data_IF_969872741877
#
_entry.id   IF_969872741877
#
_cell.length_a   1.000
_cell.length_b   1.000
_cell.length_c   1.000
_cell.angle_alpha   90.00
_cell.angle_beta   90.00
_cell.angle_gamma   90.00
#
_symmetry.space_group_name_H-M   'P 1'
#
loop_
_entity.id
_entity.type
_entity.pdbx_description
1 polymer ?
#
# COMPACT_ATOMS: atom_id res chain seq x y z
N UNK A 1 -8.86 13.59 0.26
CA UNK A 1 -8.91 13.54 1.91
C UNK A 1 -7.10 13.89 2.25
N UNK A 2 -7.15 14.97 3.13
CA UNK A 2 -5.91 14.85 4.12
C UNK A 2 -5.30 14.44 4.48
N UNK A 3 -3.88 13.95 4.25
CA UNK A 3 -3.31 12.34 4.39
C UNK A 3 -1.94 12.40 5.30
N UNK A 4 -0.78 11.67 5.25
CA UNK A 4 0.22 11.85 5.70
C UNK A 4 0.46 9.83 6.03
N UNK A 5 1.72 9.89 5.70
CA UNK A 5 2.53 8.67 5.88
C UNK A 5 2.07 7.14 4.97
N UNK A 6 1.42 7.66 3.95
CA UNK A 6 0.29 7.39 3.11
C UNK A 6 1.42 6.48 1.89
N UNK A 7 1.15 5.91 0.99
CA UNK A 7 1.84 5.67 -0.03
C UNK A 7 1.38 6.28 -1.58
N UNK A 8 2.38 6.49 -2.65
CA UNK A 8 1.76 7.05 -3.80
C UNK A 8 2.50 6.37 -5.12
N UNK A 9 1.94 5.03 -5.77
CA UNK A 9 1.95 4.51 -6.44
C UNK A 9 1.94 4.46 -8.35
N UNK A 10 3.00 5.08 -8.89
CA UNK A 10 2.50 5.03 -10.52
C UNK A 10 2.10 3.81 -11.28
N UNK A 11 1.03 3.82 -11.49
CA UNK A 11 0.12 2.88 -12.16
C UNK A 11 0.85 2.64 -13.87
N UNK A 12 0.48 1.55 -14.13
CA UNK A 12 0.74 1.44 -15.31
C UNK A 12 -0.04 2.58 -16.31
N UNK A 13 -1.02 2.50 -16.20
CA UNK A 13 -1.97 3.68 -17.00
C UNK A 13 -1.84 5.34 -16.78
N UNK A 14 -0.86 5.58 -16.10
CA UNK A 14 -0.20 7.01 -15.85
C UNK A 14 -0.74 7.49 -14.40
N UNK A 15 -1.68 7.16 -14.22
CA UNK A 15 -2.55 7.10 -12.52
C UNK A 15 -1.87 7.23 -11.69
N UNK A 16 -2.34 7.68 -10.20
CA UNK A 16 -1.58 7.24 -9.08
C UNK A 16 -2.89 6.55 -8.27
N UNK A 17 -1.87 5.81 -7.79
CA UNK A 17 -2.56 5.05 -6.54
C UNK A 17 -2.51 5.52 -5.23
N UNK A 18 -3.10 6.37 -4.26
CA UNK A 18 -2.58 7.07 -2.94
C UNK A 18 -3.70 6.46 -2.30
N UNK A 19 -2.42 5.71 -1.27
CA UNK A 19 -3.34 4.46 0.01
C UNK A 19 -3.13 4.73 1.58
N UNK A 20 -4.09 4.42 2.39
CA UNK A 20 -3.78 4.61 3.55
C UNK A 20 -3.23 6.29 4.17
N UNK A 21 -2.45 5.85 5.06
CA UNK A 21 -1.96 6.67 6.03
C UNK A 21 -2.57 7.29 7.14
N UNK A 22 -2.31 8.30 7.73
CA UNK A 22 -3.14 9.21 8.53
C UNK A 22 -3.66 10.13 8.50
N UNK A 23 -4.86 11.48 8.67
CA UNK A 23 -5.61 12.56 8.67
C UNK A 23 -4.92 13.14 9.18
N UNK A 24 -3.26 12.98 9.59
CA UNK A 24 -2.70 13.98 10.34
C UNK A 24 -3.31 15.44 11.15
N UNK A 25 -3.95 14.49 11.73
CA UNK A 25 -4.50 15.42 12.88
C UNK A 25 -3.78 15.14 14.30
N UNK A 26 -3.96 15.68 15.02
CA UNK A 26 -3.15 15.21 16.55
C UNK A 26 -3.69 14.15 17.33
N UNK A 27 -5.31 13.31 16.54
CA UNK A 27 -5.03 12.39 16.81
C UNK A 27 -4.32 11.03 16.00
N UNK A 28 -4.00 11.35 14.74
CA UNK A 28 -3.34 10.80 13.61
C UNK A 28 -4.03 9.22 13.45
N UNK A 29 -5.31 9.35 13.43
CA UNK A 29 -5.93 8.73 12.97
C UNK A 29 -6.11 7.63 11.93
N UNK A 30 -5.88 6.35 11.66
CA UNK A 30 -5.30 5.56 11.02
C UNK A 30 -6.22 5.34 9.58
N UNK A 31 -5.64 5.39 8.05
CA UNK A 31 -7.48 5.39 7.46
C UNK A 31 -6.38 4.30 6.15
N UNK A 32 -8.09 3.52 6.24
CA UNK A 32 -8.17 2.40 5.09
C UNK A 32 -8.47 2.79 4.08
N UNK A 33 -8.68 4.31 3.98
CA UNK A 33 -8.75 4.57 2.64
C UNK A 33 -8.12 4.94 1.54
N UNK A 34 -8.52 4.58 0.09
CA UNK A 34 -7.50 4.95 -0.99
C UNK A 34 -8.34 6.02 -1.88
N UNK A 35 -7.42 7.02 -2.99
CA UNK A 35 -7.96 7.49 -3.84
C UNK A 35 -6.67 7.10 -5.11
N UNK A 36 -6.93 7.71 -6.23
CA UNK A 36 -7.08 7.13 -7.77
C UNK A 36 -6.69 8.90 -7.91
N UNK A 37 -5.33 8.79 -8.44
CA UNK A 37 -5.26 10.57 -9.11
C UNK A 37 -4.97 10.31 -10.37
N UNK A 38 -5.82 11.07 -11.29
CA UNK A 38 -5.73 11.17 -12.59
C UNK A 38 -5.04 12.62 -13.05
N UNK A 39 -3.37 12.61 -13.51
CA UNK A 39 -2.76 13.48 -13.81
C UNK A 39 -3.52 14.45 -14.85
N UNK A 40 -4.30 14.00 -16.08
CA UNK A 40 -4.36 14.51 -17.09
C UNK A 40 -6.17 15.54 -16.99
N UNK A 41 -6.32 15.11 -15.58
CA UNK A 41 -7.59 16.13 -14.90
C UNK A 41 -7.28 16.77 -13.80
N UNK A 42 -6.43 16.18 -12.89
CA UNK A 42 -6.00 17.15 -11.93
C UNK A 42 -7.06 16.04 -10.71
N UNK A 43 -7.91 14.76 -11.08
CA UNK A 43 -9.04 14.99 -9.92
C UNK A 43 -8.34 13.57 -9.29
N UNK A 44 -9.20 13.34 -8.05
CA UNK A 44 -9.36 12.34 -7.39
C UNK A 44 -10.50 11.78 -7.01
N UNK A 45 -10.40 10.67 -7.69
CA UNK A 45 -11.39 9.78 -7.54
C UNK A 45 -10.96 8.46 -6.53
N UNK A 46 -12.53 8.72 -5.35
CA UNK A 46 -12.39 7.26 -4.67
C UNK A 46 -12.63 5.90 -4.90
N UNK A 47 -11.82 5.07 -4.62
CA UNK A 47 -12.09 3.56 -4.48
C UNK A 47 -11.82 2.66 -3.48
N UNK A 48 -12.12 1.19 -3.62
CA UNK A 48 -12.85 0.42 -2.51
C UNK A 48 -11.34 0.97 -1.46
N UNK A 49 -11.85 0.54 0.10
CA UNK A 49 -11.25 0.70 1.03
C UNK A 49 -10.64 -0.44 0.94
N UNK A 50 -9.45 -0.60 1.72
CA UNK A 50 -8.58 -1.91 2.40
C UNK A 50 -9.52 -2.44 3.72
N UNK A 51 -8.96 -3.43 3.53
CA UNK A 51 -9.51 -4.20 4.94
C UNK A 51 -9.17 -3.64 6.03
N UNK A 52 -8.05 -3.21 6.00
CA UNK A 52 -6.85 -2.79 7.15
C UNK A 52 -6.64 -0.99 7.15
N UNK A 53 -7.07 -1.11 8.20
CA UNK A 53 -5.65 0.91 8.71
C UNK A 53 -4.39 0.26 8.21
N UNK A 54 -3.61 1.47 7.63
CA UNK A 54 -2.37 1.64 7.70
C UNK A 54 -1.75 2.76 7.17
N UNK A 55 -0.83 2.94 8.34
CA UNK A 55 0.35 3.72 7.58
C UNK A 55 1.31 3.64 7.70
N UNK A 56 2.75 3.83 7.43
CA UNK A 56 4.03 3.83 7.16
C UNK A 56 4.13 2.51 6.59
N UNK A 57 3.38 1.91 5.77
CA UNK A 57 3.47 1.07 5.01
C UNK A 57 4.05 1.22 3.38
N UNK A 58 4.47 0.17 2.84
CA UNK A 58 5.23 -0.04 1.48
C UNK A 58 4.32 -0.70 0.26
N UNK A 59 4.21 -0.20 -0.66
CA UNK A 59 3.18 -0.27 -1.91
C UNK A 59 4.22 -0.07 -3.50
N UNK A 60 4.06 -1.52 -3.76
CA UNK A 60 4.87 -1.82 -4.79
C UNK A 60 4.40 -2.02 -6.03
N UNK A 61 4.18 -1.59 -7.32
CA UNK A 61 3.77 -1.78 -8.51
C UNK A 61 4.33 -3.22 -8.80
N UNK A 62 3.65 -4.67 -9.20
CA UNK A 62 3.76 -5.51 -9.48
C UNK A 62 3.71 -5.41 -11.24
N UNK A 63 4.56 -6.55 -11.40
CA UNK A 63 4.18 -6.94 -13.11
C UNK A 63 3.62 -6.84 -13.56
N UNK A 64 2.24 -7.50 -13.47
CA UNK A 64 1.24 -8.06 -13.75
C UNK A 64 0.22 -6.42 -13.65
N UNK A 65 0.70 -5.41 -12.95
CA UNK A 65 0.13 -3.82 -12.90
C UNK A 65 -0.74 -4.29 -12.03
N UNK A 66 -0.91 -5.21 -11.19
CA UNK A 66 -1.31 -4.71 -9.40
C UNK A 66 -0.85 -4.22 -8.38
N UNK A 67 -0.62 -3.55 -7.37
CA UNK A 67 0.05 -2.97 -6.37
C UNK A 67 -0.10 -4.09 -5.14
N UNK A 68 0.77 -4.40 -4.53
CA UNK A 68 1.09 -5.33 -3.46
C UNK A 68 1.65 -3.77 -2.02
N UNK A 69 0.22 -4.13 -1.45
CA UNK A 69 0.69 -3.15 -0.01
C UNK A 69 0.84 -4.18 1.02
N UNK A 70 2.25 -3.46 1.93
CA UNK A 70 2.54 -4.24 2.77
C UNK A 70 2.97 -3.86 3.85
N UNK A 71 2.28 -4.45 4.97
CA UNK A 71 2.52 -4.23 6.65
C UNK A 71 2.12 -2.54 7.03
N UNK A 72 2.30 -1.91 7.66
CA UNK A 72 1.98 -0.96 8.86
C UNK A 72 0.91 -1.51 9.78
N UNK A 73 0.79 -0.92 10.89
CA UNK A 73 0.99 0.38 11.52
C UNK A 73 1.68 -0.07 13.10
N UNK A 74 3.01 0.54 13.59
CA UNK A 74 3.22 0.17 15.04
C UNK A 74 2.70 -0.24 15.78
N UNK A 75 1.39 0.06 16.21
CA UNK A 75 0.62 -0.33 17.42
C UNK A 75 -0.65 -1.49 17.49
N UNK A 76 -0.77 -1.74 15.95
CA UNK A 76 -1.92 -2.56 15.75
C UNK A 76 -0.96 -4.15 15.04
N UNK A 77 -1.73 -5.03 15.32
CA UNK A 77 -1.43 -6.53 15.02
C UNK A 77 -1.44 -6.51 13.48
N UNK A 78 -1.80 -5.77 12.78
CA UNK A 78 -1.54 -5.64 11.07
C UNK A 78 -0.22 -5.63 10.53
N UNK A 79 1.26 -5.36 10.72
CA UNK A 79 2.37 -5.08 10.46
C UNK A 79 2.66 -6.40 9.99
N UNK A 80 1.67 -7.39 9.55
CA UNK A 80 2.04 -8.98 9.01
C UNK A 80 1.24 -8.88 8.23
N UNK A 81 0.31 -8.11 7.65
CA UNK A 81 -0.79 -8.22 6.50
C UNK A 81 -0.63 -7.57 5.30
N UNK A 82 -0.80 -8.10 4.11
CA UNK A 82 -0.64 -7.75 2.87
C UNK A 82 -1.90 -7.75 2.32
N UNK A 83 -2.45 -6.53 1.52
CA UNK A 83 -3.10 -6.46 0.27
C UNK A 83 -2.51 -6.43 -1.14
N UNK A 84 -3.33 -6.94 -2.18
CA UNK A 84 -3.22 -6.32 -3.57
C UNK A 84 -4.11 -5.36 -4.10
N UNK A 85 -4.17 -4.52 -4.56
CA UNK A 85 -4.85 -3.70 -4.90
C UNK A 85 -4.88 -4.24 -6.84
N UNK A 86 -6.25 -4.08 -7.55
CA UNK A 86 -6.64 -4.11 -8.56
C UNK A 86 -7.12 -2.98 -9.38
N UNK A 87 -6.08 -2.39 -9.78
CA UNK A 87 -6.53 -1.20 -10.90
C UNK A 87 -8.13 -1.37 -11.86
N UNK A 88 -8.01 -2.23 -12.06
CA UNK A 88 -8.58 -3.08 -13.80
C UNK A 88 -10.60 -2.90 -12.78
N UNK A 89 -10.64 -3.71 -11.49
CA UNK A 89 -11.60 -3.25 -10.79
C UNK A 89 -11.43 -2.39 -9.63
N UNK A 90 -10.38 -1.54 -8.93
CA UNK A 90 -10.78 -1.08 -8.25
C UNK A 90 -10.44 -1.43 -6.57
N UNK A 91 -10.42 -2.57 -6.23
CA UNK A 91 -10.55 -3.37 -5.68
C UNK A 91 -9.43 -3.41 -4.73
N UNK A 92 -9.60 -3.80 -3.41
CA UNK A 92 -8.22 -4.76 -2.65
C UNK A 92 -8.23 -6.23 -1.99
N UNK A 93 -7.85 -7.08 -2.39
CA UNK A 93 -8.17 -8.46 -1.99
C UNK A 93 -7.20 -8.67 -0.33
N UNK A 94 -7.11 -9.39 0.25
CA UNK A 94 -6.07 -9.63 1.02
C UNK A 94 -4.89 -10.93 0.43
N UNK A 95 -3.98 -10.51 0.62
CA UNK A 95 -2.68 -11.69 0.25
C UNK A 95 -2.38 -12.40 1.28
N UNK A 96 -1.15 -13.09 0.82
CA UNK A 96 -0.39 -14.18 2.31
C UNK A 96 0.41 -13.12 3.15
N UNK A 97 0.23 -13.56 4.20
CA UNK A 97 0.69 -12.45 5.62
C UNK A 97 2.78 -12.16 4.79
N UNK A 98 3.02 -11.84 5.98
CA UNK A 98 4.74 -11.38 5.92
C UNK A 98 5.02 -12.25 6.71
N UNK A 99 6.42 -13.21 6.84
CA UNK A 99 6.99 -13.90 8.38
C UNK A 99 6.92 -12.76 9.26
N UNK A 100 7.60 -11.43 9.19
CA UNK A 100 8.21 -10.62 10.11
C UNK A 100 7.18 -9.51 10.26
N UNK A 101 7.44 -8.75 11.50
CA UNK A 101 6.55 -7.69 11.21
C UNK A 101 6.93 -6.44 10.56
N UNK A 102 6.05 -5.56 9.78
CA UNK A 102 6.72 -4.84 9.08
C UNK A 102 6.43 -3.39 8.85
N UNK A 103 6.72 -2.17 9.47
CA UNK A 103 6.47 -0.47 9.89
C UNK A 103 7.86 0.27 9.22
N UNK A 104 7.66 1.03 8.95
CA UNK A 104 8.93 1.88 7.95
C UNK A 104 9.71 1.26 7.49
N UNK A 105 9.64 0.46 6.63
CA UNK A 105 10.29 -0.71 5.85
C UNK A 105 10.14 0.01 4.58
N UNK A 106 11.51 -0.61 3.82
CA UNK A 106 11.63 -0.52 2.41
C UNK A 106 11.11 -1.56 1.52
N UNK A 107 10.05 -1.53 0.15
CA UNK A 107 9.98 -2.86 -0.53
C UNK A 107 10.30 -2.73 -2.09
N UNK A 108 11.11 -3.03 -2.64
CA UNK A 108 11.66 -3.14 -3.89
C UNK A 108 10.89 -4.46 -4.71
N UNK A 109 10.65 -4.18 -5.85
CA UNK A 109 10.40 -5.23 -6.78
C UNK A 109 11.83 -5.97 -7.86
N UNK A 110 12.11 -7.17 -7.54
CA UNK A 110 13.09 -8.03 -8.24
C UNK A 110 12.59 -7.81 -9.24
N UNK A 111 13.90 -8.71 -10.38
CA UNK A 111 13.64 -8.40 -11.89
C UNK A 111 13.00 -10.26 -12.18
N UNK A 112 12.75 -10.92 -11.22
CA UNK A 112 11.96 -12.52 -10.94
C UNK A 112 10.30 -12.06 -11.03
N UNK A 113 10.11 -10.96 -10.21
CA UNK A 113 8.82 -10.70 -9.89
C UNK A 113 8.30 -10.97 -8.40
N UNK A 114 9.31 -11.38 -7.19
CA UNK A 114 9.44 -10.77 -6.02
C UNK A 114 9.59 -9.70 -5.57
N UNK A 115 8.92 -9.63 -4.02
CA UNK A 115 9.09 -8.24 -3.68
C UNK A 115 10.30 -8.49 -2.64
N UNK A 116 11.21 -8.14 -2.67
CA UNK A 116 12.04 -7.54 -1.54
C UNK A 116 11.44 -6.62 -0.66
N UNK A 117 11.57 -6.99 0.87
CA UNK A 117 11.14 -6.42 1.68
C UNK A 117 12.36 -6.38 3.05
N UNK A 118 12.73 -4.97 3.47
CA UNK A 118 14.13 -4.64 4.36
C UNK A 118 13.21 -3.82 5.28
N UNK A 119 13.57 -4.00 6.21
CA UNK A 119 12.84 -3.15 7.82
C UNK A 119 13.10 -4.24 8.76
N UNK A 120 12.18 -4.11 9.73
CA UNK A 120 12.62 -4.53 10.70
C UNK A 120 12.41 -6.33 10.60
N UNK A 121 13.18 -7.16 10.29
CA UNK A 121 13.60 -7.97 9.16
C UNK A 121 13.84 -8.24 7.98
N UNK A 122 14.43 -8.80 7.55
CA UNK A 122 14.92 -8.66 5.54
C UNK A 122 13.73 -10.14 5.53
N UNK A 123 13.22 -10.39 4.70
CA UNK A 123 12.64 -11.36 3.48
C UNK A 123 12.00 -11.15 2.53
N UNK A 124 12.34 -12.19 1.74
CA UNK A 124 11.77 -12.01 0.13
C UNK A 124 10.18 -12.77 0.32
N UNK A 125 9.31 -11.66 -0.46
CA UNK A 125 7.94 -12.31 -0.62
C UNK A 125 7.79 -12.67 -2.26
N UNK A 126 6.61 -13.54 -2.20
CA UNK A 126 6.47 -14.19 -3.63
C UNK A 126 4.67 -13.77 -3.78
N UNK A 127 4.56 -12.77 -4.40
CA UNK A 127 3.16 -12.45 -4.84
C UNK A 127 2.24 -13.37 -5.31
#
# INVERSE_FOLDING_TARGET
TKRCNHTATLLKDGKVLIAGGDDCSYSAIKLNTAEIYDPQTGLFTHVSDMKVVRSDHTASLLKDGRVLIVGGTRYYDNEKTTEIYDPQTGTFTPGPPTINKHANHTADMLPDGKVIIIGNGTEIYIP
#
